data_IF_514365670472
#
_entry.id   IF_514365670472
#
_cell.length_a   1.000
_cell.length_b   1.000
_cell.length_c   1.000
_cell.angle_alpha   90.00
_cell.angle_beta   90.00
_cell.angle_gamma   90.00
#
_symmetry.space_group_name_H-M   'P 1'
#
loop_
_entity.id
_entity.type
_entity.pdbx_description
1 polymer ?
#
# COMPACT_ATOMS: atom_id res chain seq x y z
N UNK A 1 -91.28 9.27 -40.59
CA UNK A 1 -91.95 9.59 -39.89
C UNK A 1 -92.30 8.04 -39.12
N UNK A 2 -91.73 7.47 -38.13
CA UNK A 2 -91.74 6.23 -37.12
C UNK A 2 -91.67 5.13 -37.95
N UNK A 3 -91.38 4.00 -36.91
CA UNK A 3 -91.17 3.15 -35.66
C UNK A 3 -90.46 2.01 -35.93
N UNK A 4 -90.23 1.75 -34.58
CA UNK A 4 -89.30 0.29 -34.55
C UNK A 4 -89.71 -1.02 -35.07
N UNK A 5 -89.35 -1.71 -34.93
CA UNK A 5 -89.18 -3.10 -34.11
C UNK A 5 -88.92 -4.53 -34.95
N UNK A 6 -87.90 -5.40 -34.07
CA UNK A 6 -87.97 -6.89 -33.96
C UNK A 6 -87.38 -7.62 -34.78
N UNK A 7 -86.25 -8.12 -34.20
CA UNK A 7 -85.66 -9.64 -34.32
C UNK A 7 -85.27 -11.11 -35.60
N UNK A 8 -84.68 -11.16 -35.13
CA UNK A 8 -84.23 -13.29 -35.42
C UNK A 8 -83.31 -13.36 -37.05
N UNK A 9 -81.92 -14.10 -36.45
CA UNK A 9 -81.49 -14.94 -36.86
C UNK A 9 -81.88 -15.12 -38.50
N UNK A 10 -80.33 -15.52 -38.58
CA UNK A 10 -79.55 -16.70 -39.76
C UNK A 10 -78.24 -16.89 -39.16
N UNK A 11 -78.15 -18.47 -39.94
CA UNK A 11 -76.86 -19.86 -39.56
C UNK A 11 -75.68 -19.04 -39.91
N UNK A 12 -74.65 -19.46 -39.63
CA UNK A 12 -73.43 -20.15 -40.12
C UNK A 12 -73.00 -21.32 -40.62
N UNK A 13 -73.25 -21.88 -41.30
CA UNK A 13 -72.49 -23.26 -41.93
C UNK A 13 -71.17 -23.21 -41.39
N UNK A 14 -71.09 -23.79 -40.34
CA UNK A 14 -69.62 -24.63 -40.19
C UNK A 14 -68.66 -25.08 -41.04
N UNK A 15 -67.27 -24.95 -41.40
CA UNK A 15 -66.92 -25.92 -42.32
C UNK A 15 -66.04 -27.11 -41.24
N UNK A 16 -66.58 -28.46 -41.98
CA UNK A 16 -66.36 -29.32 -41.82
C UNK A 16 -64.61 -29.62 -41.45
N UNK A 17 -64.10 -29.99 -40.53
CA UNK A 17 -62.70 -29.69 -40.19
C UNK A 17 -62.25 -31.23 -39.69
N UNK A 18 -63.15 -32.14 -39.56
CA UNK A 18 -63.63 -33.46 -39.18
C UNK A 18 -62.83 -34.55 -40.09
N UNK A 19 -62.02 -33.97 -41.34
CA UNK A 19 -61.04 -35.67 -42.27
C UNK A 19 -59.82 -35.23 -42.20
N UNK A 20 -58.82 -34.98 -40.62
CA UNK A 20 -57.71 -34.85 -41.33
C UNK A 20 -57.30 -35.92 -40.00
N UNK A 21 -57.19 -36.36 -39.50
CA UNK A 21 -56.44 -36.76 -38.28
C UNK A 21 -57.27 -38.43 -38.02
N UNK A 22 -57.50 -38.97 -38.23
CA UNK A 22 -57.61 -40.36 -38.01
C UNK A 22 -56.05 -40.99 -37.88
N UNK A 23 -55.53 -40.76 -37.14
CA UNK A 23 -53.88 -41.16 -36.18
C UNK A 23 -54.53 -42.60 -35.44
N UNK A 24 -53.73 -43.56 -35.63
CA UNK A 24 -53.71 -44.87 -34.82
C UNK A 24 -53.72 -44.07 -33.53
N UNK A 25 -55.04 -44.75 -32.79
CA UNK A 25 -55.14 -44.41 -31.41
C UNK A 25 -53.92 -45.26 -30.49
N UNK A 26 -52.71 -45.57 -31.03
CA UNK A 26 -51.79 -46.56 -30.57
C UNK A 26 -50.92 -45.52 -29.64
N UNK A 27 -50.88 -45.50 -28.06
CA UNK A 27 -50.71 -44.86 -27.18
C UNK A 27 -48.58 -44.66 -28.15
N UNK A 28 -48.25 -45.57 -28.16
CA UNK A 28 -46.40 -45.44 -28.65
C UNK A 28 -46.98 -43.97 -29.91
N UNK A 29 -47.42 -44.13 -30.63
CA UNK A 29 -47.62 -43.08 -31.82
C UNK A 29 -47.63 -41.99 -31.37
N UNK A 30 -48.73 -41.66 -30.36
CA UNK A 30 -49.10 -40.53 -29.65
C UNK A 30 -47.68 -39.79 -28.58
N UNK A 31 -46.96 -40.97 -27.82
CA UNK A 31 -46.09 -40.83 -27.00
C UNK A 31 -44.57 -40.55 -28.11
N UNK A 32 -44.43 -40.92 -28.96
CA UNK A 32 -43.74 -40.33 -30.05
C UNK A 32 -43.59 -39.10 -31.02
N UNK A 33 -44.80 -38.56 -31.56
CA UNK A 33 -45.75 -37.35 -31.78
C UNK A 33 -45.67 -36.13 -30.69
N UNK A 34 -45.62 -36.91 -29.11
CA UNK A 34 -45.23 -35.82 -28.50
C UNK A 34 -44.10 -35.42 -27.68
N UNK A 35 -43.52 -36.59 -27.72
CA UNK A 35 -41.81 -36.40 -27.66
C UNK A 35 -41.01 -35.78 -28.67
N UNK A 36 -41.54 -36.09 -29.61
CA UNK A 36 -40.92 -35.19 -30.88
C UNK A 36 -41.15 -34.22 -30.59
N UNK A 37 -42.33 -33.45 -30.57
CA UNK A 37 -42.95 -32.09 -30.62
C UNK A 37 -42.19 -31.20 -29.18
N UNK A 38 -42.29 -32.02 -28.42
CA UNK A 38 -41.66 -31.96 -26.91
C UNK A 38 -39.58 -31.30 -27.00
N UNK A 39 -38.88 -32.35 -27.91
CA UNK A 39 -37.79 -31.77 -28.60
C UNK A 39 -37.69 -30.99 -29.56
N UNK A 40 -38.57 -31.03 -29.92
CA UNK A 40 -38.95 -29.62 -31.71
C UNK A 40 -39.37 -28.19 -30.45
N UNK A 41 -40.33 -28.33 -29.46
CA UNK A 41 -40.54 -27.16 -28.64
C UNK A 41 -39.45 -26.66 -28.01
N UNK A 42 -38.43 -27.77 -27.58
CA UNK A 42 -37.25 -27.34 -26.61
C UNK A 42 -35.76 -27.03 -27.16
N UNK A 43 -36.11 -27.24 -28.89
CA UNK A 43 -34.68 -26.93 -29.79
C UNK A 43 -35.09 -25.46 -30.02
N UNK A 44 -36.35 -25.21 -29.99
CA UNK A 44 -36.92 -23.82 -30.53
C UNK A 44 -36.02 -22.82 -29.43
N UNK A 45 -35.99 -23.28 -28.57
CA UNK A 45 -35.51 -22.71 -27.22
C UNK A 45 -34.04 -22.32 -27.61
N UNK A 46 -33.28 -23.35 -27.74
CA UNK A 46 -32.00 -22.76 -28.59
C UNK A 46 -31.56 -22.30 -29.67
N UNK A 47 -33.39 -22.06 -31.15
CA UNK A 47 -32.59 -22.05 -32.10
C UNK A 47 -32.27 -20.30 -32.32
N UNK A 48 -32.12 -19.45 -31.55
CA UNK A 48 -31.40 -18.17 -31.22
C UNK A 48 -30.31 -17.97 -31.23
N UNK A 49 -29.61 -19.51 -31.50
CA UNK A 49 -27.71 -20.04 -31.45
C UNK A 49 -27.08 -20.17 -29.81
N UNK A 50 -28.14 -20.30 -28.87
CA UNK A 50 -26.75 -21.22 -27.92
C UNK A 50 -26.53 -22.66 -28.15
N UNK A 51 -25.04 -22.31 -28.55
CA UNK A 51 -24.36 -23.63 -28.55
C UNK A 51 -24.47 -24.46 -27.23
N UNK A 52 -25.27 -25.35 -27.11
CA UNK A 52 -24.97 -26.43 -26.00
C UNK A 52 -23.44 -27.42 -26.35
N UNK A 53 -22.32 -26.90 -25.74
CA UNK A 53 -21.40 -27.79 -25.95
C UNK A 53 -21.93 -29.19 -24.80
N UNK A 54 -21.42 -30.10 -25.07
CA UNK A 54 -21.57 -31.03 -24.32
C UNK A 54 -20.54 -31.04 -23.18
N UNK A 55 -20.88 -31.18 -21.93
CA UNK A 55 -20.04 -31.40 -20.70
C UNK A 55 -19.71 -32.60 -20.41
N UNK A 56 -18.52 -32.92 -20.71
CA UNK A 56 -18.47 -34.55 -20.94
C UNK A 56 -17.55 -34.10 -19.05
N UNK A 57 -18.41 -34.99 -18.51
CA UNK A 57 -17.62 -34.95 -16.80
C UNK A 57 -16.01 -35.52 -17.01
N UNK A 58 -15.65 -35.50 -17.81
CA UNK A 58 -13.86 -35.51 -17.93
C UNK A 58 -13.72 -35.06 -19.04
N UNK A 59 -12.60 -33.91 -19.16
CA UNK A 59 -12.11 -33.22 -20.74
C UNK A 59 -10.69 -33.65 -20.36
N UNK A 60 -9.75 -34.38 -21.20
CA UNK A 60 -8.57 -34.35 -20.99
C UNK A 60 -7.74 -33.09 -21.15
N UNK A 61 -6.69 -32.67 -20.60
CA UNK A 61 -5.91 -31.54 -20.39
C UNK A 61 -5.50 -31.02 -21.63
N UNK A 62 -5.39 -31.69 -22.75
CA UNK A 62 -4.98 -31.37 -24.14
C UNK A 62 -6.09 -31.47 -25.23
N UNK A 63 -7.76 -31.87 -24.68
CA UNK A 63 -8.77 -31.38 -25.74
C UNK A 63 -9.29 -30.23 -25.26
N UNK A 64 -9.35 -29.37 -26.39
CA UNK A 64 -9.75 -27.92 -26.27
C UNK A 64 -11.48 -27.84 -25.66
N UNK A 65 -11.49 -27.28 -24.64
CA UNK A 65 -13.04 -26.91 -24.09
C UNK A 65 -13.42 -26.04 -25.42
N UNK A 66 -14.46 -26.81 -26.41
CA UNK A 66 -15.19 -26.15 -27.65
C UNK A 66 -15.54 -24.91 -27.81
N UNK A 67 -15.91 -24.32 -26.53
CA UNK A 67 -15.91 -22.91 -26.28
C UNK A 67 -14.82 -21.90 -26.49
N UNK A 68 -13.54 -22.44 -26.51
CA UNK A 68 -12.41 -21.99 -26.75
C UNK A 68 -11.85 -22.29 -28.19
N UNK A 69 -12.78 -22.75 -28.30
CA UNK A 69 -12.42 -22.94 -30.42
C UNK A 69 -12.84 -22.20 -31.13
N UNK A 70 -13.11 -21.41 -30.50
CA UNK A 70 -13.88 -20.00 -31.18
C UNK A 70 -12.84 -18.73 -31.55
N UNK A 71 -11.62 -19.20 -30.74
CA UNK A 71 -10.46 -18.46 -30.41
C UNK A 71 -9.20 -18.36 -31.52
N UNK A 72 -9.37 -18.11 -32.72
CA UNK A 72 -7.97 -18.64 -33.43
C UNK A 72 -7.09 -18.40 -33.31
N UNK A 73 -6.42 -16.83 -32.86
CA UNK A 73 -5.22 -15.86 -32.39
C UNK A 73 -5.47 -14.93 -31.39
N UNK A 74 -4.27 -15.20 -30.72
CA UNK A 74 -4.30 -14.12 -29.34
C UNK A 74 -2.81 -13.81 -29.47
N UNK A 75 -2.78 -12.43 -29.55
CA UNK A 75 -1.90 -11.24 -29.53
C UNK A 75 -1.86 -10.47 -27.94
N UNK A 76 0.11 -9.58 -27.86
CA UNK A 76 -0.94 -8.76 -26.84
C UNK A 76 0.43 -7.70 -26.85
N UNK A 77 -0.24 -6.72 -26.15
CA UNK A 77 1.10 -5.51 -26.58
C UNK A 77 0.84 -5.10 -25.43
N UNK A 78 1.88 -4.15 -24.78
CA UNK A 78 2.37 -3.66 -23.68
C UNK A 78 2.77 -2.28 -24.07
N UNK A 79 1.95 -1.20 -24.15
CA UNK A 79 2.60 0.17 -23.81
C UNK A 79 2.27 0.77 -22.76
N UNK A 80 3.65 0.93 -22.11
CA UNK A 80 3.64 1.57 -20.25
C UNK A 80 2.95 0.82 -19.86
N UNK A 81 1.85 1.24 -18.89
CA UNK A 81 1.47 0.24 -17.90
C UNK A 81 -0.14 0.11 -19.03
N UNK A 82 -0.01 -0.26 -20.16
CA UNK A 82 -1.56 -0.59 -20.54
C UNK A 82 -1.03 -1.99 -21.07
N UNK A 83 -1.72 -2.57 -20.89
CA UNK A 83 -1.66 -4.46 -21.63
C UNK A 83 -2.97 -3.70 -22.67
N UNK A 84 -2.90 -4.08 -23.99
CA UNK A 84 -3.85 -4.61 -25.46
C UNK A 84 -3.32 -5.70 -25.51
N UNK A 85 -4.28 -6.42 -25.31
CA UNK A 85 -4.74 -7.79 -25.97
C UNK A 85 -5.34 -7.81 -27.12
N UNK A 86 -5.39 -8.27 -28.52
CA UNK A 86 -5.71 -8.48 -29.40
C UNK A 86 -5.82 -10.11 -29.71
N UNK A 87 -7.36 -10.07 -29.98
CA UNK A 87 -7.65 -11.69 -30.45
C UNK A 87 -8.54 -11.92 -31.81
N UNK A 88 -9.06 -12.70 -32.08
CA UNK A 88 -9.56 -13.29 -33.59
C UNK A 88 -10.61 -14.10 -33.00
N UNK A 89 -11.72 -14.09 -33.13
CA UNK A 89 -13.30 -15.20 -33.25
C UNK A 89 -13.26 -15.35 -34.32
N UNK A 90 -12.96 -16.94 -34.41
CA UNK A 90 -13.77 -17.60 -35.94
C UNK A 90 -15.27 -17.97 -35.33
N UNK A 91 -16.20 -16.81 -35.55
CA UNK A 91 -17.35 -17.08 -35.50
C UNK A 91 -17.97 -16.11 -36.49
N UNK A 92 -18.90 -16.26 -37.23
CA UNK A 92 -19.96 -15.20 -37.48
C UNK A 92 -21.36 -14.82 -37.47
N UNK A 93 -21.34 -15.66 -35.92
CA UNK A 93 -22.59 -15.75 -34.88
C UNK A 93 -22.36 -14.77 -34.20
N UNK A 94 -23.26 -13.12 -33.73
CA UNK A 94 -22.95 -11.95 -33.45
C UNK A 94 -23.35 -12.47 -31.63
N UNK A 95 -24.33 -13.17 -31.46
CA UNK A 95 -23.44 -13.78 -29.89
C UNK A 95 -22.39 -13.90 -29.87
N UNK A 96 -22.00 -14.88 -30.11
CA UNK A 96 -20.54 -15.73 -29.93
C UNK A 96 -19.57 -14.77 -30.10
N UNK A 97 -19.40 -13.55 -31.03
CA UNK A 97 -18.75 -12.08 -31.23
C UNK A 97 -18.94 -11.44 -29.84
N UNK A 98 -20.06 -11.57 -29.37
CA UNK A 98 -20.15 -10.52 -27.92
C UNK A 98 -19.81 -11.42 -26.51
N UNK A 99 -19.77 -13.03 -26.81
CA UNK A 99 -19.56 -13.23 -25.32
C UNK A 99 -18.19 -13.67 -25.18
N UNK A 100 -17.40 -14.24 -26.60
CA UNK A 100 -15.84 -14.72 -26.60
C UNK A 100 -15.26 -13.84 -25.61
N UNK A 101 -15.36 -12.45 -25.72
CA UNK A 101 -14.43 -12.19 -24.70
C UNK A 101 -14.50 -12.90 -23.01
N UNK A 102 -15.94 -13.02 -22.98
CA UNK A 102 -15.89 -13.28 -21.12
C UNK A 102 -15.44 -14.82 -20.75
N UNK A 103 -14.97 -15.55 -21.67
CA UNK A 103 -14.33 -16.99 -21.80
C UNK A 103 -12.93 -16.29 -21.23
N UNK A 104 -12.60 -15.42 -21.67
CA UNK A 104 -10.76 -14.80 -21.31
C UNK A 104 -11.00 -14.87 -19.70
N UNK A 105 -9.77 -15.63 -19.20
CA UNK A 105 -8.83 -15.40 -17.98
C UNK A 105 -7.38 -14.45 -17.99
N UNK A 106 -7.69 -13.35 -18.03
CA UNK A 106 -6.07 -12.93 -18.01
C UNK A 106 -5.85 -12.71 -16.06
N UNK A 107 -4.55 -13.57 -15.88
CA UNK A 107 -3.90 -13.02 -14.88
C UNK A 107 -2.39 -12.69 -15.10
N UNK A 108 -2.27 -11.42 -14.09
CA UNK A 108 -1.03 -10.98 -13.95
C UNK A 108 -0.36 -11.33 -13.00
N UNK A 109 1.11 -11.67 -12.60
CA UNK A 109 1.28 -12.00 -10.95
C UNK A 109 2.65 -11.59 -11.25
N UNK A 110 2.36 -9.86 -10.61
CA UNK A 110 3.18 -9.47 -10.51
C UNK A 110 4.05 -9.24 -9.38
N UNK A 111 4.92 -8.43 -8.64
CA UNK A 111 6.33 -8.29 -7.81
C UNK A 111 5.37 -7.91 -6.22
N UNK A 112 3.86 -7.11 -6.44
CA UNK A 112 3.22 -6.09 -5.29
C UNK A 112 1.96 -7.01 -5.02
N UNK A 113 1.32 -7.29 -6.06
CA UNK A 113 -0.07 -8.86 -5.86
C UNK A 113 -0.55 -9.25 -6.97
N UNK A 114 -1.27 -10.33 -7.18
CA UNK A 114 -1.84 -10.87 -8.31
C UNK A 114 -3.44 -10.21 -8.55
N UNK A 115 -3.15 -9.82 -10.04
CA UNK A 115 -4.72 -9.64 -10.76
C UNK A 115 -4.99 -10.42 -11.67
N UNK A 116 -6.28 -10.71 -11.66
CA UNK A 116 -7.33 -11.20 -12.68
C UNK A 116 -8.18 -10.56 -13.28
N UNK A 117 -7.72 -9.74 -14.43
CA UNK A 117 -8.37 -8.86 -15.41
C UNK A 117 -9.69 -10.10 -16.21
N UNK A 118 -10.68 -9.32 -15.59
CA UNK A 118 -12.19 -9.64 -16.45
C UNK A 118 -12.77 -8.80 -17.39
N UNK A 119 -13.99 -9.03 -17.75
CA UNK A 119 -14.54 -8.36 -18.54
C UNK A 119 -15.01 -6.91 -17.64
N UNK A 120 -15.33 -6.87 -16.55
CA UNK A 120 -15.36 -6.01 -15.67
C UNK A 120 -14.44 -4.91 -15.84
N UNK A 121 -12.86 -5.05 -15.99
CA UNK A 121 -12.04 -4.25 -15.92
C UNK A 121 -11.41 -3.76 -17.07
N UNK A 122 -11.87 -4.23 -18.31
CA UNK A 122 -11.67 -3.60 -19.66
C UNK A 122 -12.15 -1.85 -19.44
N UNK A 123 -11.07 -1.39 -19.67
CA UNK A 123 -10.92 0.23 -20.09
C UNK A 123 -11.32 0.35 -21.68
N UNK A 124 -11.01 -0.25 -22.17
CA UNK A 124 -11.40 -0.08 -23.70
C UNK A 124 -11.52 -0.97 -24.43
N UNK A 125 -12.98 -1.25 -25.63
CA UNK A 125 -12.50 -2.49 -26.26
C UNK A 125 -12.97 -1.80 -27.75
N UNK A 126 -11.89 -2.25 -28.38
CA UNK A 126 -11.87 -2.02 -30.08
C UNK A 126 -12.60 -3.16 -30.87
N UNK A 127 -13.14 -2.58 -31.82
CA UNK A 127 -13.24 -3.87 -33.38
C UNK A 127 -12.34 -3.34 -34.64
N UNK A 128 -11.48 -4.31 -34.86
CA UNK A 128 -10.68 -3.38 -35.62
C UNK A 128 -10.99 -3.78 -37.34
N UNK A 129 -11.94 -5.00 -37.15
CA UNK A 129 -12.85 -5.41 -38.47
C UNK A 129 -13.63 -6.70 -38.00
N UNK A 130 -14.24 -6.99 -39.07
CA UNK A 130 -15.72 -8.16 -38.70
C UNK A 130 -15.17 -9.04 -37.74
N UNK A 131 -13.97 -9.60 -37.35
CA UNK A 131 -13.54 -10.92 -36.55
C UNK A 131 -12.16 -10.76 -35.53
N UNK A 132 -11.98 -9.27 -35.70
CA UNK A 132 -10.81 -8.88 -34.95
C UNK A 132 -10.79 -7.90 -33.82
N UNK A 133 -10.34 -8.32 -32.94
CA UNK A 133 -11.05 -7.44 -31.50
C UNK A 133 -10.03 -6.95 -30.56
N UNK A 134 -9.67 -5.53 -30.24
CA UNK A 134 -8.83 -5.51 -29.44
C UNK A 134 -9.42 -5.29 -27.47
N UNK A 135 -8.90 -5.44 -26.82
CA UNK A 135 -9.11 -4.97 -24.92
C UNK A 135 -7.82 -4.50 -24.74
N UNK A 136 -8.19 -3.50 -24.11
CA UNK A 136 -7.21 -2.42 -23.24
C UNK A 136 -7.18 -2.24 -21.49
N UNK A 137 -5.97 -2.70 -20.69
CA UNK A 137 -6.80 -2.72 -19.55
C UNK A 137 -5.50 -1.99 -19.10
N UNK A 138 -5.22 -0.80 -18.11
CA UNK A 138 -4.42 -0.22 -17.09
C UNK A 138 -3.98 -0.86 -16.04
N UNK A 139 -2.73 -1.25 -16.30
CA UNK A 139 -2.14 -2.00 -15.18
C UNK A 139 -1.68 -1.40 -14.12
N UNK A 140 -1.83 -1.41 -12.54
CA UNK A 140 -1.45 -0.90 -11.56
C UNK A 140 -0.48 -1.35 -10.32
N UNK A 141 0.41 -2.05 -11.34
CA UNK A 141 1.60 -2.42 -11.08
C UNK A 141 2.65 -2.20 -11.91
N UNK A 142 4.06 -1.70 -11.50
CA UNK A 142 4.91 -1.59 -12.34
C UNK A 142 5.93 -2.70 -12.01
N UNK A 143 7.00 -3.05 -13.50
CA UNK A 143 7.89 -4.09 -12.89
C UNK A 143 7.96 -5.80 -13.46
N UNK A 144 8.52 -6.40 -13.54
CA UNK A 144 8.33 -7.71 -13.87
C UNK A 144 7.27 -8.43 -12.96
N UNK A 145 6.10 -8.89 -14.72
CA UNK A 145 4.93 -9.29 -13.98
C UNK A 145 4.95 -10.89 -14.83
N UNK A 146 4.39 -11.83 -14.48
CA UNK A 146 3.87 -13.01 -15.29
C UNK A 146 2.74 -12.71 -15.87
N UNK A 147 2.37 -12.78 -17.02
CA UNK A 147 1.55 -12.69 -17.63
C UNK A 147 0.62 -14.08 -18.51
N UNK A 148 -0.35 -14.80 -17.79
CA UNK A 148 -0.64 -15.51 -18.39
C UNK A 148 -2.76 -15.86 -18.70
N UNK A 149 -2.68 -15.42 -20.17
CA UNK A 149 -3.89 -15.68 -20.77
C UNK A 149 -4.52 -17.42 -21.11
N UNK A 150 -5.60 -17.16 -20.04
CA UNK A 150 -6.33 -18.82 -20.43
C UNK A 150 -8.16 -18.29 -21.02
N UNK A 151 -8.36 -19.14 -21.19
CA UNK A 151 -9.93 -19.48 -21.72
C UNK A 151 -10.42 -20.51 -20.95
N UNK A 152 -10.96 -20.43 -19.95
CA UNK A 152 -11.26 -21.61 -18.71
C UNK A 152 -9.89 -22.01 -18.30
N UNK A 153 -10.33 -23.62 -18.57
CA UNK A 153 -8.63 -23.82 -17.85
C UNK A 153 -7.61 -24.72 -19.10
N UNK A 154 -7.86 -23.90 -20.51
CA UNK A 154 -6.95 -24.27 -21.52
C UNK A 154 -5.90 -22.76 -21.52
N UNK A 155 -4.59 -23.02 -21.08
CA UNK A 155 -3.51 -22.06 -21.54
C UNK A 155 -3.20 -21.80 -22.63
N UNK A 156 -3.29 -20.61 -23.16
CA UNK A 156 -3.03 -19.87 -24.48
C UNK A 156 -1.60 -19.46 -24.46
N UNK A 157 -1.22 -18.27 -23.09
CA UNK A 157 -0.02 -18.02 -23.39
C UNK A 157 0.16 -17.83 -21.80
N UNK A 158 1.69 -17.59 -21.69
CA UNK A 158 2.20 -17.22 -20.33
C UNK A 158 3.58 -16.96 -20.97
N UNK A 159 4.16 -15.67 -20.47
CA UNK A 159 5.49 -15.15 -20.85
C UNK A 159 5.79 -13.88 -19.83
N UNK A 160 6.50 -14.13 -18.89
CA UNK A 160 7.22 -12.84 -18.36
C UNK A 160 7.58 -11.22 -19.53
N UNK A 161 6.95 -10.59 -18.75
CA UNK A 161 6.63 -9.30 -19.05
C UNK A 161 7.66 -7.73 -18.14
N UNK A 162 7.78 -6.86 -18.39
CA UNK A 162 7.91 -5.63 -17.44
C UNK A 162 6.86 -4.86 -18.01
N UNK A 163 6.34 -4.64 -16.96
CA UNK A 163 5.24 -3.11 -16.88
C UNK A 163 6.23 -2.14 -17.21
N UNK A 164 6.05 -1.08 -17.78
CA UNK A 164 7.00 0.02 -17.45
C UNK A 164 6.24 0.83 -16.72
N UNK A 165 7.04 2.39 -16.15
CA UNK A 165 6.23 3.02 -15.13
C UNK A 165 5.44 3.85 -15.78
N UNK A 166 4.08 4.41 -15.02
CA UNK A 166 2.90 5.02 -15.95
C UNK A 166 3.30 6.22 -15.67
N UNK A 167 3.42 6.64 -17.01
CA UNK A 167 3.42 8.56 -17.25
C UNK A 167 2.07 9.47 -16.92
N UNK A 168 0.86 8.60 -17.29
CA UNK A 168 -0.18 9.08 -16.87
C UNK A 168 -1.13 9.52 -15.38
N UNK A 169 -1.64 9.84 -15.49
CA UNK A 169 -2.25 10.03 -14.60
C UNK A 169 -3.10 8.86 -13.62
N UNK A 170 -3.15 7.70 -12.89
CA UNK A 170 -3.71 7.27 -12.72
C UNK A 170 -5.29 7.41 -11.88
N UNK A 171 -6.65 6.92 -11.64
CA UNK A 171 -7.40 6.74 -10.95
C UNK A 171 -7.35 6.17 -9.55
N UNK A 172 -6.51 5.34 -9.29
CA UNK A 172 -5.97 4.13 -8.56
C UNK A 172 -5.07 4.11 -8.20
N UNK A 173 -4.35 3.22 -6.86
CA UNK A 173 -3.10 3.43 -6.02
C UNK A 173 -2.11 2.44 -7.28
N UNK A 174 -1.39 3.42 -7.43
CA UNK A 174 -0.36 2.63 -8.60
C UNK A 174 0.83 1.97 -7.83
N UNK A 175 1.54 0.77 -7.55
CA UNK A 175 2.77 0.25 -6.77
C UNK A 175 3.73 0.13 -7.83
N UNK A 176 4.76 0.96 -7.91
CA UNK A 176 5.68 1.60 -8.76
C UNK A 176 7.37 0.69 -8.40
N UNK A 177 8.05 0.39 -9.82
CA UNK A 177 9.22 -0.37 -9.65
C UNK A 177 9.94 -0.31 -8.34
N UNK A 178 9.79 1.28 -8.00
CA UNK A 178 10.96 1.67 -7.16
C UNK A 178 10.33 1.46 -5.57
N UNK A 179 9.55 0.68 -5.30
CA UNK A 179 9.23 0.29 -4.12
C UNK A 179 8.37 1.62 -4.10
N UNK A 180 7.58 2.45 -4.78
CA UNK A 180 6.79 3.29 -3.87
C UNK A 180 4.92 3.24 -5.14
N UNK A 181 4.05 3.99 -3.87
CA UNK A 181 2.68 3.79 -3.87
C UNK A 181 2.50 5.00 -4.48
N UNK A 182 1.23 5.51 -5.38
CA UNK A 182 0.92 6.74 -6.06
C UNK A 182 -0.84 6.74 -5.54
N UNK A 183 -1.25 7.74 -5.50
CA UNK A 183 -2.73 8.12 -5.49
C UNK A 183 -3.00 7.45 -4.27
N UNK A 184 -2.42 8.10 -2.90
CA UNK A 184 -2.93 7.51 -1.38
C UNK A 184 -3.55 8.63 -0.75
N UNK A 185 -4.49 8.65 0.09
CA UNK A 185 -5.32 9.11 0.85
C UNK A 185 -5.02 9.10 2.78
N UNK A 186 -4.86 10.19 3.38
CA UNK A 186 -4.16 9.61 4.88
C UNK A 186 -5.56 10.40 5.10
N UNK A 187 -6.33 9.69 6.33
CA UNK A 187 -7.37 9.72 7.31
C UNK A 187 -7.01 10.06 8.65
N UNK A 188 -6.60 10.84 9.48
CA UNK A 188 -5.84 10.88 10.59
C UNK A 188 -4.95 9.44 10.39
N UNK A 189 -4.79 8.78 11.89
CA UNK A 189 -3.54 7.52 11.66
C UNK A 189 -3.78 6.16 10.52
N UNK A 190 -4.68 7.14 9.58
CA UNK A 190 -4.70 5.50 8.33
C UNK A 190 -4.80 5.77 7.19
N UNK A 191 -4.19 5.61 6.93
CA UNK A 191 -3.50 5.14 5.01
C UNK A 191 -4.90 4.59 3.95
N UNK A 192 -5.07 5.38 3.42
CA UNK A 192 -6.01 4.41 2.36
C UNK A 192 -5.62 4.30 0.99
N UNK A 193 -5.98 3.10 0.82
CA UNK A 193 -5.32 2.66 -0.67
C UNK A 193 -6.11 2.20 -1.66
N UNK A 194 -6.44 2.91 -2.99
CA UNK A 194 -7.69 2.74 -4.12
C UNK A 194 -7.42 2.07 -5.04
N UNK A 195 -8.01 0.81 -4.80
CA UNK A 195 -8.21 -0.37 -5.87
C UNK A 195 -9.15 -0.94 -6.14
N UNK A 196 -8.74 -1.70 -7.31
CA UNK A 196 -9.81 -1.60 -8.55
C UNK A 196 -10.28 -3.74 -7.82
N UNK A 197 -11.48 -3.94 -7.84
CA UNK A 197 -12.18 -5.22 -7.09
C UNK A 197 -11.27 -6.79 -8.24
N UNK A 198 -10.14 -6.21 -9.01
CA UNK A 198 -9.56 -7.20 -10.07
C UNK A 198 -8.74 -8.23 -8.87
N UNK A 199 -8.29 -7.11 -7.77
CA UNK A 199 -6.95 -7.80 -7.09
C UNK A 199 -7.41 -9.38 -6.05
N UNK A 200 -6.68 -9.88 -6.54
CA UNK A 200 -6.67 -11.43 -5.62
C UNK A 200 -6.02 -11.78 -5.17
N UNK A 201 -5.30 -11.56 -4.19
CA UNK A 201 -4.02 -10.94 -2.98
C UNK A 201 -2.94 -10.39 -3.30
N UNK A 202 -2.52 -9.90 -2.35
CA UNK A 202 -1.11 -9.32 -1.88
C UNK A 202 -0.04 -10.43 -1.89
N UNK A 203 1.41 -10.19 -2.20
CA UNK A 203 2.26 -10.76 -1.71
C UNK A 203 2.50 -10.52 -0.33
N UNK A 204 3.36 -11.57 0.22
CA UNK A 204 3.52 -11.61 1.23
C UNK A 204 4.08 -10.61 2.13
N UNK A 205 5.52 -10.05 0.90
CA UNK A 205 5.89 -9.04 1.02
C UNK A 205 5.23 -7.64 1.08
N UNK A 206 3.78 -7.73 0.20
CA UNK A 206 3.02 -6.03 0.20
C UNK A 206 1.59 -6.63 1.36
N UNK A 207 1.56 -8.01 1.58
CA UNK A 207 0.72 -8.20 3.01
C UNK A 207 0.80 -7.19 4.34
N UNK A 208 2.24 -7.96 4.68
CA UNK A 208 2.57 -7.49 5.93
C UNK A 208 2.25 -5.41 6.00
N UNK A 209 3.02 -5.10 5.03
CA UNK A 209 2.90 -4.15 5.02
C UNK A 209 1.26 -3.12 5.18
N UNK A 210 0.78 -3.52 3.88
CA UNK A 210 -0.93 -3.22 3.73
C UNK A 210 -1.78 -3.47 4.74
N UNK A 211 -1.22 -4.54 5.78
CA UNK A 211 -2.23 -4.33 7.41
C UNK A 211 -2.55 -3.22 8.02
N UNK A 212 -1.66 -2.13 7.35
CA UNK A 212 -1.62 -0.54 7.90
C UNK A 212 -3.01 0.15 7.06
N UNK A 213 -3.11 -0.14 5.79
CA UNK A 213 -3.91 0.32 5.22
C UNK A 213 -5.46 0.25 5.63
N UNK A 214 -6.20 0.93 5.04
CA UNK A 214 -7.11 0.45 4.57
C UNK A 214 -8.45 0.29 3.21
N UNK A 215 -8.49 -0.19 2.49
CA UNK A 215 -8.80 -0.55 0.92
C UNK A 215 -9.89 0.05 0.78
N UNK A 216 -9.89 1.06 0.07
CA UNK A 216 -11.35 1.75 -0.74
C UNK A 216 -11.67 0.95 -2.09
N UNK A 217 -12.21 0.33 -2.88
CA UNK A 217 -12.99 -0.13 -3.99
C UNK A 217 -13.32 0.82 -4.73
N UNK A 218 -12.79 2.11 -4.57
CA UNK A 218 -13.48 3.21 -5.92
C UNK A 218 -12.07 3.78 -6.64
N UNK A 219 -12.51 4.70 -7.65
CA UNK A 219 -11.46 5.68 -8.15
C UNK A 219 -10.85 7.05 -6.42
N UNK A 220 -9.96 7.61 -6.65
CA UNK A 220 -9.60 8.36 -5.84
C UNK A 220 -10.18 10.14 -5.77
N UNK A 221 -10.79 10.11 -7.18
CA UNK A 221 -11.86 11.50 -7.67
C UNK A 221 -12.94 11.04 -7.33
N UNK A 222 -13.94 9.76 -7.11
CA UNK A 222 -14.83 9.58 -7.06
C UNK A 222 -14.51 9.55 -5.44
N UNK A 223 -14.09 9.22 -4.93
CA UNK A 223 -13.96 9.12 -2.88
C UNK A 223 -13.72 10.71 -2.42
N UNK A 224 -12.83 11.73 -3.64
CA UNK A 224 -12.64 12.83 -3.20
C UNK A 224 -14.17 13.48 -3.57
N UNK A 225 -14.86 13.34 -4.43
CA UNK A 225 -16.40 13.93 -4.61
C UNK A 225 -17.23 13.76 -3.05
N UNK A 226 -17.18 12.55 -3.08
CA UNK A 226 -18.01 12.00 -1.87
C UNK A 226 -17.79 12.81 -0.49
N UNK A 227 -15.70 13.15 -0.48
CA UNK A 227 -15.35 13.28 0.85
C UNK A 227 -14.85 14.85 0.50
N UNK A 228 -15.38 15.67 0.36
CA UNK A 228 -14.83 17.04 0.18
C UNK A 228 -13.80 17.27 0.94
N UNK A 229 -13.98 16.90 2.37
CA UNK A 229 -12.98 17.84 3.41
C UNK A 229 -11.24 17.30 3.10
N UNK A 230 -10.98 15.93 2.45
CA UNK A 230 -9.89 15.99 2.09
C UNK A 230 -9.49 16.79 0.86
N UNK A 231 -8.09 17.75 1.27
CA UNK A 231 -7.71 18.69 0.55
C UNK A 231 -6.47 17.41 -0.16
N UNK A 232 -6.32 18.33 -1.53
CA UNK A 232 -5.35 17.69 -2.44
C UNK A 232 -4.05 18.17 -2.27
N UNK A 233 -3.12 17.29 -2.09
CA UNK A 233 -1.47 17.87 -1.60
C UNK A 233 -0.50 17.48 -2.62
N UNK A 234 -0.62 18.94 -3.41
CA UNK A 234 0.70 19.53 -4.64
C UNK A 234 2.20 18.92 -4.03
N UNK A 235 2.36 18.37 -3.24
CA UNK A 235 3.54 18.37 -2.28
C UNK A 235 3.71 17.04 -1.66
N UNK A 236 4.74 16.51 -1.56
CA UNK A 236 4.82 15.23 -0.47
C UNK A 236 4.78 16.33 0.94
N UNK A 237 3.88 15.49 1.51
CA UNK A 237 3.70 16.09 2.74
C UNK A 237 4.33 15.02 3.78
N UNK A 238 5.48 15.47 4.59
CA UNK A 238 6.38 14.54 5.63
C UNK A 238 5.76 14.79 6.96
N UNK A 239 4.96 13.37 7.39
CA UNK A 239 4.29 13.87 8.27
C UNK A 239 4.70 13.75 10.05
N UNK A 240 5.15 14.83 10.49
CA UNK A 240 5.81 14.83 12.45
C UNK A 240 4.40 14.45 13.43
N UNK A 241 3.25 14.78 12.86
CA UNK A 241 1.94 14.63 13.78
C UNK A 241 2.00 13.66 14.73
N UNK A 242 2.11 13.65 15.98
CA UNK A 242 1.84 12.62 16.88
C UNK A 242 3.37 11.60 17.04
N UNK A 243 4.11 11.83 16.53
CA UNK A 243 5.68 11.18 16.18
C UNK A 243 6.31 11.36 17.71
N UNK A 244 6.75 10.24 18.44
CA UNK A 244 7.66 10.32 19.27
C UNK A 244 8.95 10.97 18.73
N UNK A 245 9.81 11.35 19.94
CA UNK A 245 11.13 12.03 19.47
C UNK A 245 11.85 10.97 18.81
N UNK A 246 11.91 9.76 19.13
CA UNK A 246 12.39 8.69 18.21
C UNK A 246 12.08 8.65 16.88
N UNK A 247 10.76 8.32 16.22
CA UNK A 247 10.29 8.93 15.13
C UNK A 247 10.55 9.84 14.14
N UNK A 248 10.56 10.93 14.78
CA UNK A 248 10.96 12.46 14.90
C UNK A 248 12.49 12.53 13.76
N UNK A 249 13.67 11.80 14.83
CA UNK A 249 14.98 11.15 14.50
C UNK A 249 15.44 10.71 13.47
N UNK A 250 14.51 9.70 13.59
CA UNK A 250 14.72 8.24 12.79
C UNK A 250 14.15 8.17 11.31
N UNK A 251 12.91 8.73 11.42
CA UNK A 251 12.01 8.48 10.05
C UNK A 251 11.75 10.07 9.49
N UNK A 252 11.55 11.04 10.59
CA UNK A 252 11.07 12.62 10.02
C UNK A 252 12.01 13.54 9.69
N UNK A 253 13.37 13.21 10.15
CA UNK A 253 14.26 14.55 10.10
C UNK A 253 15.31 13.98 8.94
N UNK A 254 15.96 12.53 8.70
CA UNK A 254 16.66 12.18 7.57
C UNK A 254 15.89 12.23 6.27
N UNK A 255 13.93 11.94 5.89
CA UNK A 255 13.27 12.30 4.87
C UNK A 255 13.26 13.70 4.72
N UNK A 256 12.76 14.53 5.31
CA UNK A 256 13.06 15.74 5.15
C UNK A 256 14.03 16.74 4.60
N UNK A 257 15.72 15.85 4.91
CA UNK A 257 16.83 16.56 4.95
C UNK A 257 16.78 16.15 3.08
N UNK A 258 16.69 14.59 2.63
CA UNK A 258 16.61 14.28 1.33
C UNK A 258 15.52 14.75 0.35
N UNK A 259 14.32 14.81 0.48
CA UNK A 259 13.64 15.61 -0.06
C UNK A 259 13.81 17.14 -0.26
N UNK A 260 14.67 17.75 0.84
CA UNK A 260 15.53 19.33 0.30
C UNK A 260 16.52 18.80 -0.92
N UNK A 261 17.29 18.21 -0.30
CA UNK A 261 18.80 17.74 -1.28
C UNK A 261 18.39 17.31 -2.90
N UNK A 262 17.46 16.46 -2.92
CA UNK A 262 16.31 16.64 -4.28
C UNK A 262 16.14 17.88 -4.91
N UNK A 263 16.15 19.38 -4.54
CA UNK A 263 15.06 20.46 -4.70
C UNK A 263 13.62 20.16 -4.46
N UNK A 264 13.03 18.92 -3.92
CA UNK A 264 11.62 19.40 -3.85
C UNK A 264 11.22 20.02 -2.60
N UNK A 265 9.98 20.63 -3.05
CA UNK A 265 9.57 20.99 -1.55
C UNK A 265 8.67 20.14 -1.13
N UNK A 266 8.75 20.45 0.09
CA UNK A 266 7.75 19.43 0.63
C UNK A 266 6.90 20.36 2.52
N UNK A 267 5.59 19.57 2.29
CA UNK A 267 4.70 20.45 3.69
C UNK A 267 5.06 19.37 4.81
N UNK A 268 5.72 20.20 5.86
CA UNK A 268 5.46 19.35 6.89
C UNK A 268 4.72 19.42 7.81
N UNK A 269 4.46 18.52 8.26
CA UNK A 269 2.48 18.63 9.03
C UNK A 269 3.09 17.85 10.41
N UNK A 270 2.20 19.01 11.24
CA UNK A 270 2.60 19.28 12.96
C UNK A 270 1.83 19.43 13.62
N UNK A 271 1.46 19.00 14.93
CA UNK A 271 -0.07 18.60 15.70
C UNK A 271 -0.03 20.34 15.98
N UNK A 272 0.89 20.89 16.62
CA UNK A 272 0.87 22.52 16.91
C UNK A 272 2.24 22.95 16.43
N UNK A 273 2.25 23.89 15.62
CA UNK A 273 2.80 25.08 15.26
C UNK A 273 4.19 25.25 16.73
N UNK A 274 3.73 25.69 17.41
CA UNK A 274 4.27 26.86 18.99
C UNK A 274 4.70 25.14 19.77
N UNK A 275 4.17 24.08 19.80
CA UNK A 275 4.96 23.28 20.92
C UNK A 275 5.68 22.70 19.74
N UNK A 276 6.15 22.67 18.34
CA UNK A 276 7.08 21.84 17.87
C UNK A 276 8.15 22.82 16.97
N UNK A 277 8.10 24.29 17.73
CA UNK A 277 8.88 25.67 17.26
C UNK A 277 10.64 24.56 17.13
N UNK A 278 10.96 24.47 18.18
CA UNK A 278 12.47 23.89 18.01
C UNK A 278 13.00 23.11 16.71
N UNK A 279 11.89 21.61 17.06
CA UNK A 279 12.31 20.89 15.88
C UNK A 279 11.93 21.70 13.91
N UNK A 280 10.98 22.16 14.07
CA UNK A 280 10.59 23.46 12.67
C UNK A 280 12.01 23.98 12.53
N UNK A 281 12.07 24.55 13.50
CA UNK A 281 13.43 25.15 12.99
C UNK A 281 14.87 24.70 12.64
N UNK A 282 15.19 23.39 13.30
CA UNK A 282 16.51 22.66 13.05
C UNK A 282 15.85 22.41 11.87
N UNK A 283 14.56 21.89 11.71
CA UNK A 283 14.68 21.42 10.01
C UNK A 283 15.10 22.10 9.53
N UNK A 284 14.21 23.63 9.47
CA UNK A 284 14.59 24.71 8.67
C UNK A 284 15.85 25.24 8.22
N UNK A 285 16.75 25.23 9.59
CA UNK A 285 18.26 25.40 9.74
C UNK A 285 18.75 24.10 8.55
N UNK A 286 18.89 22.55 8.86
CA UNK A 286 19.80 21.73 7.95
C UNK A 286 18.70 21.80 6.43
N UNK A 287 17.90 22.19 5.89
CA UNK A 287 17.34 22.34 4.74
C UNK A 287 17.64 23.01 4.30
N UNK A 288 17.56 24.57 4.39
CA UNK A 288 18.20 25.35 4.10
C UNK A 288 16.98 26.30 3.14
N UNK A 289 15.65 26.18 2.89
CA UNK A 289 14.39 25.98 2.40
C UNK A 289 13.42 26.17 3.19
N UNK A 290 12.12 27.54 2.66
CA UNK A 290 11.05 27.53 3.37
C UNK A 290 10.12 26.59 3.38
N UNK A 291 10.76 25.86 4.38
CA UNK A 291 9.75 24.80 5.03
C UNK A 291 8.31 25.07 5.03
N UNK A 292 7.38 24.69 4.64
CA UNK A 292 6.05 25.14 4.70
C UNK A 292 5.31 24.68 6.08
N UNK A 293 4.66 25.00 6.81
CA UNK A 293 4.09 24.22 7.81
C UNK A 293 2.79 24.42 7.63
N UNK A 294 1.62 23.83 8.30
CA UNK A 294 0.57 23.74 8.31
C UNK A 294 0.12 23.94 9.76
N UNK A 295 -0.64 25.23 9.81
CA UNK A 295 -0.89 25.85 10.91
C UNK A 295 -2.02 25.09 12.24
N UNK A 296 -2.17 23.90 10.84
CA UNK A 296 -3.34 23.10 11.92
C UNK A 296 -3.06 21.39 11.19
N UNK A 297 -3.08 20.18 12.18
CA UNK A 297 -2.76 19.22 11.80
C UNK A 297 -3.54 18.84 10.29
N UNK A 298 -2.84 17.96 9.11
CA UNK A 298 -3.74 18.09 8.67
C UNK A 298 -4.20 16.28 8.29
N UNK A 299 -5.33 16.28 9.24
CA UNK A 299 -6.11 15.33 9.20
C UNK A 299 -6.41 14.29 8.03
N UNK A 300 -7.22 15.04 7.03
CA UNK A 300 -7.81 14.26 6.05
C UNK A 300 -7.09 15.17 4.81
N UNK A 301 -6.08 14.24 4.20
CA UNK A 301 -5.22 14.55 2.87
C UNK A 301 -5.04 13.37 1.74
N UNK A 302 -5.01 13.83 0.60
CA UNK A 302 -4.73 12.80 -0.61
C UNK A 302 -3.42 13.67 -1.02
N UNK A 303 -2.59 12.45 -1.90
CA UNK A 303 -1.64 12.81 -2.72
C UNK A 303 -1.73 12.01 -3.97
N UNK A 304 -1.76 12.56 -5.60
CA UNK A 304 -2.43 12.11 -6.24
C UNK A 304 -0.92 11.80 -7.41
N UNK A 305 -0.19 12.35 -7.23
CA UNK A 305 0.92 12.64 -8.02
C UNK A 305 2.39 12.67 -7.69
N UNK A 306 2.77 12.24 -6.32
CA UNK A 306 3.72 11.95 -5.62
C UNK A 306 3.90 10.69 -5.60
N UNK A 307 4.87 9.76 -5.76
CA UNK A 307 4.82 8.36 -5.25
C UNK A 307 5.37 8.55 -3.65
N UNK A 308 5.00 7.71 -3.14
CA UNK A 308 5.24 7.49 -1.59
C UNK A 308 6.12 6.31 -1.41
N UNK A 309 7.49 6.17 -0.71
CA UNK A 309 8.40 4.99 -0.93
C UNK A 309 7.50 4.17 0.17
N UNK A 310 7.40 2.96 -0.24
CA UNK A 310 7.53 2.04 0.75
C UNK A 310 7.56 1.43 2.09
N UNK A 311 8.64 2.29 2.16
CA UNK A 311 9.36 1.74 3.98
C UNK A 311 8.61 3.22 4.89
N UNK A 312 8.35 2.04 5.81
CA UNK A 312 8.22 2.73 6.90
C UNK A 312 9.16 1.57 7.88
N UNK A 313 10.09 1.26 7.10
CA UNK A 313 11.34 1.36 7.36
C UNK A 313 12.15 1.88 8.13
N UNK A 314 13.02 2.49 8.84
CA UNK A 314 14.53 3.33 9.43
C UNK A 314 15.26 2.78 7.94
N UNK A 315 15.36 4.09 7.08
CA UNK A 315 16.14 3.64 6.28
C UNK A 315 17.58 3.95 6.59
N UNK A 316 18.07 3.03 7.40
CA UNK A 316 19.23 2.84 8.17
C UNK A 316 20.34 3.61 6.92
N UNK A 317 20.73 3.43 5.90
CA UNK A 317 21.32 3.96 4.87
C UNK A 317 21.64 5.65 4.55
N UNK A 318 19.66 6.09 4.79
CA UNK A 318 19.71 7.24 5.09
C UNK A 318 19.94 8.29 6.14
N UNK A 319 19.48 7.72 7.38
CA UNK A 319 19.97 7.91 8.41
C UNK A 319 21.71 7.94 8.42
N UNK A 320 21.98 7.03 8.34
CA UNK A 320 23.86 6.98 8.36
C UNK A 320 24.58 8.14 7.43
N UNK A 321 23.90 8.28 6.25
CA UNK A 321 23.78 9.21 5.31
C UNK A 321 23.69 11.02 6.36
N UNK A 322 22.87 10.83 6.92
CA UNK A 322 22.27 12.31 7.53
C UNK A 322 23.24 12.37 8.58
N UNK A 323 23.49 11.24 9.89
CA UNK A 323 24.15 11.28 11.07
C UNK A 323 25.47 11.70 10.41
N UNK A 324 26.41 11.03 9.00
CA UNK A 324 27.46 11.60 8.76
C UNK A 324 27.74 12.96 8.11
N UNK A 325 26.85 13.55 7.61
CA UNK A 325 26.56 15.02 7.20
C UNK A 325 26.38 15.90 8.02
N UNK A 326 26.08 15.80 9.26
CA UNK A 326 25.26 16.04 10.37
C UNK A 326 26.35 16.20 11.61
N UNK A 327 27.33 15.62 11.98
CA UNK A 327 28.37 15.39 12.58
C UNK A 327 29.64 15.89 11.83
N UNK A 328 29.68 16.30 10.47
CA UNK A 328 30.76 16.88 9.56
C UNK A 328 30.46 18.25 9.90
N UNK A 329 29.56 18.78 9.94
CA UNK A 329 29.17 20.38 9.75
C UNK A 329 29.42 20.42 11.57
N UNK A 330 29.40 19.76 12.42
CA UNK A 330 29.47 19.40 13.82
C UNK A 330 31.06 19.78 14.16
N UNK A 331 31.56 19.43 13.18
CA UNK A 331 33.16 19.01 13.77
C UNK A 331 33.93 19.83 12.86
N UNK A 332 33.59 21.19 12.74
CA UNK A 332 34.21 22.56 12.64
C UNK A 332 34.20 23.37 13.76
N UNK A 333 32.84 22.81 14.88
CA UNK A 333 33.15 22.81 15.87
C UNK A 333 33.81 22.26 16.98
N UNK A 334 34.45 20.75 16.77
CA UNK A 334 35.38 20.24 17.81
C UNK A 334 36.47 21.00 17.79
N UNK A 335 36.59 21.61 18.70
CA UNK A 335 37.48 21.98 19.59
C UNK A 335 37.50 21.89 21.09
N UNK A 336 38.02 21.27 21.99
CA UNK A 336 38.47 21.87 23.59
C UNK A 336 38.18 21.13 25.05
N UNK A 337 37.06 20.30 24.62
CA UNK A 337 36.50 20.35 26.34
C UNK A 337 36.22 18.70 26.27
N UNK A 338 36.56 18.07 27.46
CA UNK A 338 37.07 16.49 27.67
C UNK A 338 35.38 15.63 27.72
N UNK A 339 35.97 14.43 28.19
CA UNK A 339 34.80 13.34 28.17
C UNK A 339 33.48 14.14 28.71
N UNK A 340 32.14 14.34 28.01
CA UNK A 340 30.93 14.71 28.24
C UNK A 340 30.09 13.38 28.14
N UNK A 341 29.91 13.76 29.62
CA UNK A 341 28.69 12.56 30.27
C UNK A 341 27.09 13.28 30.17
N UNK A 342 26.21 12.91 29.76
CA UNK A 342 25.11 12.90 29.48
C UNK A 342 24.22 12.28 30.51
N UNK A 343 23.12 13.16 31.24
CA UNK A 343 22.25 12.81 32.39
C UNK A 343 20.70 13.57 32.14
N UNK A 344 20.04 12.58 31.05
CA UNK A 344 18.63 12.84 30.78
C UNK A 344 17.92 13.50 32.88
N UNK A 345 16.87 14.09 32.64
CA UNK A 345 16.32 14.38 33.88
C UNK A 345 15.39 13.67 34.73
N UNK A 346 15.09 12.28 34.10
CA UNK A 346 14.43 11.17 34.83
C UNK A 346 15.25 10.46 35.54
N UNK A 347 17.31 10.74 34.62
CA UNK A 347 18.28 10.58 36.01
C UNK A 347 17.85 10.57 37.36
N UNK A 348 17.47 12.01 37.90
CA UNK A 348 16.85 12.50 39.18
C UNK A 348 16.00 11.77 40.10
N UNK A 349 15.40 10.45 39.26
CA UNK A 349 14.48 10.05 40.40
C UNK A 349 15.16 8.55 40.59
N UNK A 350 15.95 7.95 39.73
CA UNK A 350 16.95 7.09 39.80
C UNK A 350 18.51 7.27 40.83
N UNK A 351 19.05 8.06 40.35
CA UNK A 351 20.29 9.04 41.05
C UNK A 351 19.96 10.01 41.72
N UNK A 352 20.79 10.16 42.66
CA UNK A 352 20.76 11.90 42.78
C UNK A 352 21.92 12.91 42.11
N UNK A 353 21.97 13.72 41.73
CA UNK A 353 22.53 14.48 40.55
C UNK A 353 24.03 15.39 41.42
N UNK A 354 23.55 15.51 42.41
CA UNK A 354 24.35 16.46 43.22
C UNK A 354 25.81 15.35 43.90
N UNK A 355 25.29 14.10 43.85
CA UNK A 355 25.94 12.92 44.53
C UNK A 355 26.70 12.13 43.14
N UNK A 356 25.95 12.22 41.93
CA UNK A 356 26.73 12.08 40.97
C UNK A 356 27.61 12.94 40.26
N UNK A 357 27.42 13.96 40.23
CA UNK A 357 28.22 15.10 40.33
C UNK A 357 29.36 15.17 40.79
N UNK A 358 29.33 14.98 42.28
CA UNK A 358 30.68 13.92 42.88
C UNK A 358 31.50 13.19 43.12
N UNK A 359 30.80 12.10 42.53
CA UNK A 359 31.56 10.64 42.30
C UNK A 359 32.42 10.98 41.07
N UNK A 360 31.78 11.88 40.09
CA UNK A 360 32.04 12.03 38.65
C UNK A 360 33.17 13.07 37.75
N UNK A 361 33.07 14.18 38.79
CA UNK A 361 33.57 15.37 39.03
C UNK A 361 35.20 15.29 39.29
N UNK A 362 35.06 14.51 40.43
CA UNK A 362 36.91 14.07 40.67
C UNK A 362 37.57 13.53 40.12
N UNK A 363 36.96 12.61 39.35
CA UNK A 363 37.70 11.70 38.53
C UNK A 363 37.89 12.27 36.73
N UNK A 364 37.70 13.22 36.27
CA UNK A 364 37.97 13.96 34.81
C UNK A 364 37.37 15.39 34.55
N UNK A 365 37.49 15.45 33.45
CA UNK A 365 36.95 17.09 32.16
C UNK A 365 35.38 16.52 32.61
N UNK A 366 34.41 15.73 33.24
CA UNK A 366 33.06 15.56 33.20
C UNK A 366 32.53 16.37 33.19
N UNK A 367 31.69 17.03 32.06
CA UNK A 367 30.31 17.51 31.74
C UNK A 367 29.06 17.21 32.25
N UNK A 368 28.42 17.26 32.65
CA UNK A 368 26.90 17.09 33.04
C UNK A 368 25.77 18.22 32.69
N UNK A 369 25.21 17.44 31.73
CA UNK A 369 24.04 18.37 30.95
C UNK A 369 22.67 17.63 30.95
N UNK A 370 21.89 18.48 31.49
CA UNK A 370 20.56 18.36 31.49
C UNK A 370 20.13 18.79 30.09
N UNK A 371 19.90 17.91 29.67
CA UNK A 371 19.02 17.57 28.10
C UNK A 371 17.59 18.35 27.82
N UNK A 372 16.65 18.49 29.42
CA UNK A 372 15.54 18.92 29.06
C UNK A 372 14.99 20.45 28.87
N UNK A 373 16.00 21.09 28.67
CA UNK A 373 16.20 22.44 28.80
C UNK A 373 16.75 22.93 27.40
N UNK A 374 17.36 21.47 26.34
CA UNK A 374 17.85 22.03 25.51
C UNK A 374 17.06 21.88 24.30
N UNK A 375 16.93 22.67 22.99
CA UNK A 375 16.66 22.62 22.04
C UNK A 375 17.01 21.27 21.19
N UNK A 376 16.25 20.63 20.01
CA UNK A 376 16.94 19.86 19.26
C UNK A 376 18.23 19.95 18.75
N UNK A 377 18.36 20.59 18.38
CA UNK A 377 19.63 21.06 17.87
C UNK A 377 20.55 20.94 18.62
N UNK A 378 20.99 21.66 19.59
CA UNK A 378 21.97 21.33 20.91
C UNK A 378 22.07 19.92 21.54
N UNK A 379 20.63 19.52 21.66
CA UNK A 379 20.98 17.77 21.93
C UNK A 379 21.61 17.04 21.23
N UNK A 380 21.55 17.37 19.49
CA UNK A 380 22.03 16.36 18.93
C UNK A 380 23.76 16.65 19.06
N UNK A 381 24.10 18.14 19.43
CA UNK A 381 25.62 18.77 18.82
C UNK A 381 26.02 17.97 19.89
N UNK A 382 25.44 17.60 21.62
CA UNK A 382 25.98 17.73 22.68
C UNK A 382 26.19 15.88 22.80
N UNK A 383 25.17 15.33 22.08
CA UNK A 383 25.24 13.76 21.81
C UNK A 383 26.47 13.30 20.80
N UNK A 384 26.87 14.39 19.91
CA UNK A 384 27.54 13.87 19.15
C UNK A 384 29.23 13.91 19.57
N UNK A 385 29.06 14.35 20.58
CA UNK A 385 30.20 14.79 21.52
C UNK A 385 30.62 13.56 22.96
N UNK A 386 29.07 13.59 23.22
CA UNK A 386 28.82 12.36 24.36
C UNK A 386 29.76 10.95 24.27
N UNK A 387 30.57 10.60 25.49
CA UNK A 387 30.93 9.41 25.21
C UNK A 387 29.86 8.63 25.94
N UNK A 388 29.43 9.36 27.21
CA UNK A 388 27.70 8.62 27.47
C UNK A 388 26.73 9.36 27.62
N UNK A 389 25.42 8.58 27.65
CA UNK A 389 24.12 9.10 27.58
C UNK A 389 23.40 7.91 28.92
N UNK A 390 22.92 8.85 30.03
CA UNK A 390 21.83 7.83 30.42
C UNK A 390 20.45 8.20 29.85
N UNK A 391 19.61 6.93 29.74
CA UNK A 391 18.40 7.05 29.69
C UNK A 391 17.11 6.63 30.24
N UNK A 392 16.23 6.55 30.32
CA UNK A 392 15.05 5.13 30.71
C UNK A 392 14.77 4.79 29.39
N UNK A 393 14.37 3.53 28.95
CA UNK A 393 14.18 2.72 27.84
C UNK A 393 12.35 3.79 27.43
N UNK A 394 12.28 3.89 25.87
CA UNK A 394 11.07 4.94 24.75
C UNK A 394 11.41 6.26 25.73
N UNK A 395 12.40 6.73 26.85
CA UNK A 395 13.08 7.97 26.54
C UNK A 395 13.50 8.80 25.18
N UNK A 396 13.11 10.47 25.60
CA UNK A 396 13.38 11.13 24.23
C UNK A 396 14.93 11.44 23.86
N UNK A 397 15.35 10.96 24.98
CA UNK A 397 17.04 10.84 24.98
C UNK A 397 17.80 9.67 24.29
N UNK A 398 16.89 8.69 24.01
CA UNK A 398 17.63 7.01 23.49
C UNK A 398 17.36 7.49 21.91
N UNK A 399 16.65 8.46 21.46
CA UNK A 399 16.71 8.76 19.97
C UNK A 399 17.86 9.37 19.69
N UNK A 400 18.10 10.25 20.20
CA UNK A 400 19.24 11.16 20.43
C UNK A 400 20.58 10.92 20.41
N UNK A 401 20.78 9.30 21.09
CA UNK A 401 21.77 8.77 21.63
C UNK A 401 22.60 7.84 19.93
N UNK A 402 21.86 7.60 19.12
CA UNK A 402 22.24 7.32 17.39
C UNK A 402 23.39 8.39 17.35
N UNK A 403 23.43 9.71 17.56
CA UNK A 403 24.16 10.62 16.75
C UNK A 403 25.76 10.34 18.03
N UNK A 404 25.96 9.48 18.67
CA UNK A 404 27.01 9.63 20.08
C UNK A 404 27.99 9.04 18.86
N UNK A 405 29.34 9.14 19.19
CA UNK A 405 30.67 8.59 18.33
C UNK A 405 30.42 6.92 18.24
N UNK A 406 30.74 5.92 17.50
CA UNK A 406 30.75 4.52 17.75
C UNK A 406 32.00 3.96 18.81
N UNK A 407 32.54 4.48 19.56
CA UNK A 407 32.83 4.35 20.97
C UNK A 407 32.01 4.79 22.38
N UNK A 408 31.14 4.94 21.96
CA UNK A 408 30.10 5.91 23.10
C UNK A 408 29.53 4.53 23.68
N UNK A 409 28.73 4.66 24.83
CA UNK A 409 27.93 3.76 25.68
C UNK A 409 26.61 5.09 25.96
N UNK A 410 25.39 3.67 25.67
CA UNK A 410 24.05 4.42 26.43
C UNK A 410 23.61 3.78 27.19
N UNK A 411 23.80 4.21 28.66
CA UNK A 411 23.21 3.58 29.69
C UNK A 411 21.70 3.60 30.24
N UNK A 412 20.87 2.64 29.65
CA UNK A 412 20.31 2.14 29.78
C UNK A 412 19.12 1.50 30.76
N UNK A 413 17.99 2.55 31.75
CA UNK A 413 17.16 2.57 32.80
C UNK A 413 15.97 1.49 32.44
N UNK A 414 16.26 0.55 32.93
CA UNK A 414 15.08 -0.68 32.14
C UNK A 414 14.89 -1.38 33.17
N UNK A 415 13.30 -1.76 33.05
CA UNK A 415 12.58 -2.81 33.72
C UNK A 415 12.51 -3.99 33.66
N UNK A 416 12.67 -4.48 34.71
CA UNK A 416 13.13 -6.19 34.47
C UNK A 416 11.99 -7.05 33.79
N UNK A 417 12.50 -7.92 32.94
CA UNK A 417 11.54 -8.82 32.04
C UNK A 417 10.49 -7.70 31.15
N UNK A 418 10.99 -6.77 30.51
CA UNK A 418 10.07 -6.11 29.49
C UNK A 418 11.43 -5.74 28.51
N UNK A 419 10.99 -6.03 27.39
CA UNK A 419 12.03 -6.35 25.97
C UNK A 419 12.57 -5.04 25.53
N UNK A 420 13.25 -4.50 24.72
CA UNK A 420 13.71 -3.34 24.06
C UNK A 420 12.69 -2.44 23.42
N UNK A 421 13.38 -1.25 23.29
CA UNK A 421 12.11 -0.96 22.83
C UNK A 421 12.81 -0.45 21.04
N UNK A 422 12.14 -0.45 20.21
CA UNK A 422 12.79 -0.12 18.73
C UNK A 422 13.55 1.09 19.10
N UNK A 423 13.11 2.19 20.02
CA UNK A 423 14.57 3.30 19.13
C UNK A 423 16.02 2.87 20.35
N UNK A 424 16.10 1.57 20.93
CA UNK A 424 17.11 1.37 21.79
C UNK A 424 17.45 0.20 20.30
N UNK A 425 16.91 -0.45 19.91
CA UNK A 425 17.54 -1.24 18.68
C UNK A 425 18.33 -0.54 17.68
N UNK A 426 17.32 0.38 17.03
CA UNK A 426 17.81 1.88 16.45
C UNK A 426 19.36 2.11 16.95
N UNK A 427 19.33 2.54 18.24
CA UNK A 427 20.47 2.81 18.78
C UNK A 427 21.84 1.65 18.41
N UNK A 428 21.66 0.19 18.93
CA UNK A 428 22.10 -0.41 18.91
C UNK A 428 22.89 -0.56 17.19
N UNK A 429 21.73 -0.48 16.76
CA UNK A 429 22.21 -0.62 14.97
C UNK A 429 23.08 0.27 14.43
N UNK A 430 23.34 1.36 15.43
CA UNK A 430 24.33 2.70 14.74
C UNK A 430 25.83 2.55 16.27
N UNK A 431 25.90 1.03 16.01
CA UNK A 431 27.26 0.93 16.85
C UNK A 431 27.40 1.47 18.35
N UNK A 432 26.51 1.81 18.95
CA UNK A 432 26.32 2.24 20.43
C UNK A 432 26.35 1.19 21.30
N UNK A 433 27.19 1.09 22.26
CA UNK A 433 27.14 0.05 23.04
C UNK A 433 26.20 0.76 24.25
N UNK A 434 25.07 -0.72 24.70
CA UNK A 434 23.90 -0.53 25.25
C UNK A 434 23.88 -1.29 26.51
N UNK A 435 24.00 -0.50 27.87
CA UNK A 435 24.77 -1.15 28.85
C UNK A 435 23.37 -0.94 30.25
N UNK A 436 22.33 -1.57 29.87
CA UNK A 436 21.42 -2.06 30.65
C UNK A 436 21.80 -1.78 31.91
N UNK A 437 20.98 -1.20 32.95
CA UNK A 437 20.75 -0.76 34.25
C UNK A 437 19.42 -1.34 35.02
N UNK A 438 18.97 -2.46 35.38
CA UNK A 438 17.64 -2.97 35.60
C UNK A 438 17.55 -2.40 36.58
N UNK A 439 15.95 -1.77 36.92
CA UNK A 439 15.10 -1.68 38.15
C UNK A 439 13.83 -2.46 38.35
N UNK A 440 13.60 -2.92 39.96
CA UNK A 440 12.81 -3.46 40.10
C UNK A 440 11.37 -2.80 40.13
N UNK A 441 9.98 -3.27 40.27
CA UNK A 441 8.71 -2.71 39.54
C UNK A 441 8.31 -1.48 40.53
N UNK A 442 9.50 -1.37 41.39
CA UNK A 442 8.59 0.07 42.27
C UNK A 442 9.99 1.03 42.29
N UNK A 443 10.14 1.08 41.20
CA UNK A 443 10.83 2.25 40.77
C UNK A 443 11.65 2.70 42.25
N UNK A 444 12.70 2.01 42.25
CA UNK A 444 13.60 2.11 43.37
C UNK A 444 14.84 2.74 43.71
N UNK A 445 15.39 3.39 43.65
CA UNK A 445 16.76 4.08 43.50
C UNK A 445 17.76 3.05 42.93
N UNK A 446 18.28 3.16 41.99
CA UNK A 446 19.13 2.10 41.46
C UNK A 446 20.93 2.42 42.60
N UNK A 447 20.98 1.03 43.19
CA UNK A 447 21.69 0.93 44.28
C UNK A 447 23.35 1.81 43.74
N UNK A 448 23.84 2.24 44.10
CA UNK A 448 25.14 3.31 43.61
C UNK A 448 26.08 1.92 43.00
N UNK A 449 26.34 0.44 44.44
CA UNK A 449 27.43 0.08 43.61
C UNK A 449 26.84 -0.51 42.43
N UNK A 450 26.19 -0.73 41.78
CA UNK A 450 25.28 -0.91 40.42
C UNK A 450 26.23 -0.10 39.28
N UNK A 451 25.95 1.10 39.66
CA UNK A 451 26.44 2.25 38.92
C UNK A 451 28.02 2.71 38.88
N UNK A 452 28.20 2.61 40.32
CA UNK A 452 29.73 2.59 40.17
C UNK A 452 30.58 1.52 39.39
N UNK A 453 30.03 0.15 39.52
CA UNK A 453 30.88 -0.93 38.55
C UNK A 453 30.36 -0.92 37.01
N UNK A 454 28.75 0.05 36.25
CA UNK A 454 29.38 0.34 35.01
C UNK A 454 30.45 1.62 34.86
N UNK A 455 30.24 2.27 35.81
CA UNK A 455 31.49 3.50 35.72
C UNK A 455 33.03 2.71 35.33
N UNK A 456 33.34 1.96 36.42
CA UNK A 456 34.60 1.30 36.08
C UNK A 456 34.56 0.54 35.05
N UNK A 457 33.64 -0.16 34.82
CA UNK A 457 33.90 -1.19 33.27
C UNK A 457 34.02 -0.17 31.82
N UNK A 458 34.01 1.12 31.80
CA UNK A 458 33.68 2.08 31.29
C UNK A 458 35.43 2.46 31.01
#
# INVERSE_FOLDING_TARGET
MKYENEYYKKEKKGLDFMILFDFPRNPVYINLMLGGLFILISSLLFAPGYQIFPSYDYLPSDEMNPECGIISQIGYIINESYLNISYVINSDHPMTLNTAFNLFRIILDGIYYKEELRYMNIDQRFQYNQNYYGISYQLLQEGLTNLSIKCLDKHFYSKEIDVQTLERKSKYSVFHSNNSISNLCFSNNRKLLFLRNNIKFFTSMTHDYLTSFAIVNSSIDEFQMKNPHFQIMNKTVIDASQKTTFDLISKVLPTALVQAQNKNDFILNVDDESNNTDFINYIKSITGKSVQVVNRTLNDYCITENSFPFDNFINYTLFSSFKSKTIRNIEKHRNENGDILFLSNIGSKFINFDEAEELLGEKENVKILNLDNMTLEQKIIAASNAKLIFSLDDGNEVGIAAFMPDNSSLILFKEEDVEYSSAVDFVMSNKIKVIPLIYGKNHQNIPLTQFEKVLTDI
#
